data_IF_818086911875
#
_entry.id   IF_818086911875
#
_cell.length_a   1.000
_cell.length_b   1.000
_cell.length_c   1.000
_cell.angle_alpha   90.00
_cell.angle_beta   90.00
_cell.angle_gamma   90.00
#
_symmetry.space_group_name_H-M   'P 1'
#
loop_
_entity.id
_entity.type
_entity.pdbx_description
1 polymer ?
#
# COMPACT_ATOMS: atom_id res chain seq x y z
N UNK A 1 66.49 -45.56 -4.07
CA UNK A 1 65.91 -45.12 -2.49
C UNK A 1 67.43 -43.87 -2.01
N UNK A 2 66.96 -42.69 -2.96
CA UNK A 2 68.30 -41.56 -2.36
C UNK A 2 66.91 -40.99 -1.48
N UNK A 3 68.12 -40.06 -0.64
CA UNK A 3 67.77 -39.34 0.65
C UNK A 3 67.83 -37.77 -0.48
N UNK A 4 66.93 -37.42 0.21
CA UNK A 4 66.71 -35.77 0.32
C UNK A 4 66.72 -35.07 1.42
N UNK A 5 67.27 -34.40 2.50
CA UNK A 5 67.00 -33.72 3.62
C UNK A 5 65.83 -32.57 3.43
N UNK A 6 65.04 -32.69 4.65
CA UNK A 6 64.09 -31.47 4.81
C UNK A 6 65.07 -30.77 6.07
N UNK A 7 65.19 -29.51 5.41
CA UNK A 7 65.66 -28.79 5.74
C UNK A 7 64.97 -27.21 5.09
N UNK A 8 64.89 -26.75 6.56
CA UNK A 8 64.12 -25.55 6.22
C UNK A 8 63.67 -24.90 8.11
N UNK A 9 63.85 -24.45 8.87
CA UNK A 9 63.88 -23.14 9.61
C UNK A 9 63.74 -22.60 10.49
N UNK A 10 63.18 -23.32 11.77
CA UNK A 10 62.27 -22.95 12.64
C UNK A 10 62.84 -21.11 12.98
N UNK A 11 61.92 -20.05 12.50
CA UNK A 11 62.49 -18.66 12.83
C UNK A 11 61.62 -18.43 14.31
N UNK A 12 61.95 -18.29 15.35
CA UNK A 12 61.72 -18.20 16.15
C UNK A 12 62.27 -16.63 16.10
N UNK A 13 60.70 -16.06 16.02
CA UNK A 13 60.23 -14.60 16.21
C UNK A 13 59.83 -14.28 17.73
N UNK A 14 61.16 -13.85 18.24
CA UNK A 14 60.89 -13.20 19.38
C UNK A 14 60.18 -11.76 19.52
N UNK A 15 58.51 -11.93 19.74
CA UNK A 15 57.91 -10.90 19.72
C UNK A 15 57.62 -10.29 21.05
N UNK A 16 58.38 -9.20 20.84
CA UNK A 16 58.65 -8.01 22.09
C UNK A 16 57.52 -7.29 21.86
N UNK A 17 56.52 -8.09 23.11
CA UNK A 17 55.13 -7.54 22.92
C UNK A 17 55.11 -5.92 23.98
N UNK A 18 55.46 -5.41 23.41
CA UNK A 18 54.76 -3.77 23.43
C UNK A 18 53.29 -3.78 23.63
N UNK A 19 52.70 -3.20 25.11
CA UNK A 19 51.74 -3.63 24.93
C UNK A 19 50.67 -2.21 24.03
N UNK A 20 50.76 -2.23 22.86
CA UNK A 20 49.28 -1.53 22.02
C UNK A 20 47.82 -1.88 22.54
N UNK A 21 47.10 -1.29 22.60
CA UNK A 21 45.70 -1.93 22.14
C UNK A 21 45.66 -1.81 20.79
N UNK A 22 44.82 -3.10 20.35
CA UNK A 22 44.70 -2.93 18.88
C UNK A 22 43.32 -2.18 18.64
N UNK A 23 44.11 -1.73 17.34
CA UNK A 23 42.80 -0.60 16.33
C UNK A 23 41.53 -1.02 16.55
N UNK A 24 40.47 -0.33 16.53
CA UNK A 24 38.93 -0.50 17.14
C UNK A 24 38.28 -0.70 15.32
N UNK A 25 38.73 -0.94 14.61
CA UNK A 25 38.55 -1.45 13.11
C UNK A 25 39.06 -2.44 12.27
N UNK A 26 38.43 -3.15 11.98
CA UNK A 26 39.05 -4.65 10.71
C UNK A 26 39.91 -3.56 9.29
N UNK A 27 40.81 -3.84 9.41
CA UNK A 27 41.91 -4.03 8.06
C UNK A 27 41.90 -4.40 7.21
N UNK A 28 41.14 -5.57 7.03
CA UNK A 28 40.66 -6.53 6.14
C UNK A 28 39.34 -7.21 6.15
N UNK A 29 38.86 -6.95 4.81
CA UNK A 29 37.57 -7.50 4.03
C UNK A 29 37.71 -8.50 3.53
N UNK A 30 37.03 -9.68 4.06
CA UNK A 30 36.64 -11.33 3.47
C UNK A 30 36.22 -10.53 2.19
N UNK A 31 36.47 -11.56 0.97
CA UNK A 31 35.80 -11.44 -0.25
C UNK A 31 34.64 -12.01 -0.14
N UNK A 32 33.66 -11.48 0.06
CA UNK A 32 32.01 -11.46 0.11
C UNK A 32 31.94 -12.56 -1.47
N UNK A 33 31.39 -13.84 -1.56
CA UNK A 33 30.79 -13.66 -3.35
C UNK A 33 29.79 -12.95 -3.23
N UNK A 34 29.51 -12.80 -4.28
CA UNK A 34 28.71 -11.32 -4.91
C UNK A 34 27.43 -11.77 -4.91
N UNK A 35 26.53 -10.79 -4.14
CA UNK A 35 25.11 -11.15 -4.34
C UNK A 35 24.67 -12.16 -4.73
N UNK A 36 23.85 -13.24 -4.63
CA UNK A 36 23.16 -14.25 -5.22
C UNK A 36 22.43 -13.88 -6.40
N UNK A 37 22.16 -13.72 -7.58
CA UNK A 37 21.96 -12.85 -8.82
C UNK A 37 20.30 -13.36 -8.46
N UNK A 38 19.97 -12.12 -8.30
CA UNK A 38 18.31 -11.38 -7.95
C UNK A 38 17.83 -12.88 -8.73
N UNK A 39 17.26 -13.80 -7.90
CA UNK A 39 16.59 -14.51 -8.93
C UNK A 39 15.40 -14.22 -9.73
N UNK A 40 16.24 -14.51 -11.16
CA UNK A 40 15.23 -13.58 -12.20
C UNK A 40 14.02 -13.60 -12.56
N UNK A 41 13.49 -12.38 -11.62
CA UNK A 41 12.29 -12.07 -11.63
C UNK A 41 11.50 -11.95 -13.13
N UNK A 42 10.58 -13.15 -13.54
CA UNK A 42 10.60 -13.39 -14.56
C UNK A 42 8.99 -12.11 -15.23
N UNK A 43 9.64 -11.18 -16.05
CA UNK A 43 9.35 -10.56 -16.88
C UNK A 43 7.44 -10.49 -17.09
N UNK A 44 7.01 -10.11 -16.41
CA UNK A 44 5.43 -10.82 -16.33
C UNK A 44 4.81 -10.56 -17.27
N UNK A 45 4.93 -9.60 -18.13
CA UNK A 45 4.62 -9.27 -19.58
C UNK A 45 4.73 -10.47 -20.39
N UNK A 46 6.07 -10.90 -20.63
CA UNK A 46 7.27 -11.72 -21.06
C UNK A 46 6.17 -13.51 -21.34
N UNK A 47 6.45 -13.74 -20.03
CA UNK A 47 5.32 -14.70 -19.28
C UNK A 47 4.07 -14.44 -19.60
N UNK A 48 3.40 -13.53 -19.67
CA UNK A 48 2.02 -13.54 -19.90
C UNK A 48 1.11 -14.06 -21.49
N UNK A 49 2.43 -13.68 -22.26
CA UNK A 49 2.24 -13.81 -23.43
C UNK A 49 2.12 -15.12 -24.21
N UNK A 50 2.78 -16.16 -23.40
CA UNK A 50 2.53 -17.97 -23.50
C UNK A 50 0.89 -18.15 -22.95
N UNK A 51 0.50 -17.32 -22.41
CA UNK A 51 -0.90 -17.70 -21.49
C UNK A 51 -2.24 -17.39 -22.33
N UNK A 52 -2.12 -17.51 -23.73
CA UNK A 52 -3.73 -17.44 -24.40
C UNK A 52 -4.55 -18.39 -24.00
N UNK A 53 -4.82 -18.42 -22.65
CA UNK A 53 -5.72 -19.01 -21.90
C UNK A 53 -5.88 -18.89 -20.64
N UNK A 54 -7.58 -18.36 -20.18
CA UNK A 54 -8.01 -17.82 -19.46
C UNK A 54 -7.34 -17.94 -18.15
N UNK A 55 -7.66 -17.15 -17.07
CA UNK A 55 -7.11 -17.61 -15.56
C UNK A 55 -8.55 -18.85 -14.86
N UNK A 56 -8.04 -19.60 -14.41
CA UNK A 56 -8.56 -20.10 -13.43
C UNK A 56 -9.56 -20.05 -12.27
N UNK A 57 -10.97 -19.84 -12.43
CA UNK A 57 -11.65 -19.21 -11.66
C UNK A 57 -11.35 -19.79 -10.36
N UNK A 58 -11.09 -19.10 -9.02
CA UNK A 58 -11.30 -19.66 -8.15
C UNK A 58 -12.64 -19.01 -7.47
N UNK A 59 -13.33 -19.74 -7.83
CA UNK A 59 -14.46 -19.46 -6.96
C UNK A 59 -14.50 -19.44 -5.47
N UNK A 60 -14.87 -17.97 -4.67
CA UNK A 60 -14.72 -18.31 -3.09
C UNK A 60 -16.22 -16.88 -3.43
N UNK A 61 -17.55 -17.20 -3.19
CA UNK A 61 -18.66 -16.55 -2.95
C UNK A 61 -18.69 -15.85 -1.70
N UNK A 62 -18.24 -14.73 -1.03
CA UNK A 62 -18.86 -13.77 -0.32
C UNK A 62 -19.15 -12.29 -1.03
N UNK A 63 -20.70 -12.00 -1.25
CA UNK A 63 -21.15 -10.69 -1.42
C UNK A 63 -21.02 -9.97 -0.35
N UNK A 64 -20.26 -8.56 -0.24
CA UNK A 64 -21.48 -7.84 -0.11
C UNK A 64 -19.75 -6.44 -0.44
N UNK A 65 -20.28 -5.15 -1.11
CA UNK A 65 -19.59 -3.63 -1.94
C UNK A 65 -19.26 -4.15 -3.06
N UNK A 66 -19.78 -3.64 -4.29
CA UNK A 66 -19.14 -3.39 -5.43
C UNK A 66 -17.87 -2.78 -5.89
N UNK A 67 -17.44 -3.75 -5.39
CA UNK A 67 -15.50 -3.43 -6.02
C UNK A 67 -15.81 -3.97 -7.42
N UNK A 68 -15.70 -2.49 -8.06
CA UNK A 68 -15.02 -3.05 -9.24
C UNK A 68 -14.05 -3.67 -9.66
N UNK A 69 -13.96 -4.72 -9.48
CA UNK A 69 -12.55 -5.68 -9.68
C UNK A 69 -12.36 -5.94 -11.23
N UNK A 70 -11.95 -4.67 -11.57
CA UNK A 70 -11.28 -4.77 -12.98
C UNK A 70 -10.05 -5.40 -13.03
N UNK A 71 -10.33 -6.35 -13.95
CA UNK A 71 -9.19 -7.81 -13.87
C UNK A 71 -7.62 -7.54 -14.21
N UNK A 72 -6.90 -6.23 -13.91
CA UNK A 72 -5.60 -5.95 -14.37
C UNK A 72 -4.77 -5.68 -12.61
N UNK A 73 -3.76 -6.57 -12.56
CA UNK A 73 -3.06 -6.49 -11.40
C UNK A 73 -2.15 -5.18 -10.51
N UNK A 74 -2.56 -4.08 -12.06
CA UNK A 74 -1.75 -2.59 -11.82
C UNK A 74 -2.79 -1.90 -10.45
N UNK A 75 -3.76 -2.13 -10.25
CA UNK A 75 -5.35 -1.37 -9.74
C UNK A 75 -5.60 -1.83 -8.74
N UNK A 76 -5.07 -3.34 -8.35
CA UNK A 76 -5.01 -3.91 -7.13
C UNK A 76 -3.33 -3.23 -6.41
N UNK A 77 -2.33 -2.76 -7.40
CA UNK A 77 -1.53 -2.18 -6.46
C UNK A 77 -1.62 -0.31 -6.33
N UNK A 78 -2.51 0.18 -7.28
CA UNK A 78 -2.44 1.48 -7.53
C UNK A 78 -3.53 1.98 -6.06
N UNK A 79 -4.37 0.63 -5.77
CA UNK A 79 -5.12 0.68 -4.23
C UNK A 79 -4.56 0.34 -3.27
N UNK A 80 -3.65 -0.42 -3.38
CA UNK A 80 -2.67 -0.39 -2.39
C UNK A 80 -1.49 0.51 -2.30
N UNK A 81 -1.15 1.25 -3.21
CA UNK A 81 -0.41 2.66 -2.84
C UNK A 81 -1.11 3.60 -2.39
N UNK A 82 -2.38 4.05 -2.54
CA UNK A 82 -3.01 4.27 -1.76
C UNK A 82 -3.21 4.44 -0.48
N UNK A 83 -3.49 2.63 -0.12
CA UNK A 83 -3.60 2.66 1.28
C UNK A 83 -2.37 2.71 2.13
N UNK A 84 -1.25 2.71 1.24
CA UNK A 84 0.58 2.87 1.94
C UNK A 84 0.54 4.33 2.48
N UNK A 85 -0.09 5.38 1.55
CA UNK A 85 -0.13 6.63 1.41
C UNK A 85 -0.54 7.15 2.72
N UNK A 86 -1.82 6.39 2.84
CA UNK A 86 -2.72 7.10 4.30
C UNK A 86 -2.13 6.51 5.60
N UNK A 87 -1.39 4.92 5.13
CA UNK A 87 -0.69 4.62 6.49
C UNK A 87 0.17 5.31 7.15
N UNK A 88 1.33 5.92 6.18
CA UNK A 88 2.40 6.54 6.06
C UNK A 88 1.97 7.60 6.78
N UNK A 89 0.86 8.57 6.67
CA UNK A 89 0.56 9.59 6.42
C UNK A 89 0.08 9.65 8.15
N UNK A 90 -0.65 8.87 8.35
CA UNK A 90 -1.11 8.35 10.17
C UNK A 90 -0.01 8.19 10.96
N UNK A 91 0.94 6.97 10.77
CA UNK A 91 2.25 7.36 11.46
C UNK A 91 3.03 8.29 11.50
N UNK A 92 2.77 9.15 10.50
CA UNK A 92 3.72 10.29 10.61
C UNK A 92 3.20 11.21 11.71
N UNK A 93 1.88 11.43 11.84
CA UNK A 93 0.97 12.31 12.73
C UNK A 93 1.53 11.44 14.17
N UNK A 94 1.10 9.91 14.47
CA UNK A 94 1.93 9.52 15.40
C UNK A 94 2.78 9.88 15.63
N UNK A 95 3.85 10.19 14.99
CA UNK A 95 5.50 10.46 15.37
C UNK A 95 5.39 11.26 16.17
N UNK A 96 4.75 12.76 15.26
CA UNK A 96 4.86 14.10 15.36
C UNK A 96 4.18 14.91 17.07
N UNK A 97 2.79 14.32 16.60
CA UNK A 97 1.95 15.00 17.52
C UNK A 97 1.24 13.77 18.76
N UNK A 98 1.89 12.71 18.59
CA UNK A 98 1.30 10.98 19.56
C UNK A 98 -0.44 10.68 19.14
N UNK A 99 -0.42 9.92 20.01
CA UNK A 99 -1.84 8.48 19.31
C UNK A 99 -3.33 9.89 19.30
N UNK A 100 -3.11 11.16 19.71
CA UNK A 100 -4.25 11.91 19.51
C UNK A 100 -5.11 12.42 18.56
N UNK A 101 -3.88 12.62 17.45
CA UNK A 101 -4.25 13.57 16.17
C UNK A 101 -4.76 11.84 15.46
N UNK A 102 -4.04 10.33 15.22
CA UNK A 102 -4.68 9.43 14.34
C UNK A 102 -5.98 8.86 14.92
N UNK A 103 -6.34 9.15 16.22
CA UNK A 103 -7.25 8.91 16.75
C UNK A 103 -8.54 10.07 15.89
N UNK A 104 -8.10 10.87 16.35
CA UNK A 104 -9.41 12.32 16.04
C UNK A 104 -9.74 12.46 14.67
N UNK A 105 -8.61 12.08 13.64
CA UNK A 105 -8.52 12.03 12.42
C UNK A 105 -9.61 10.39 11.99
N UNK A 106 -9.60 9.30 12.63
CA UNK A 106 -10.48 8.81 12.43
C UNK A 106 -11.43 8.72 12.69
N UNK A 107 -11.99 9.85 13.90
CA UNK A 107 -12.90 9.62 14.32
C UNK A 107 -14.04 10.83 13.73
N UNK A 108 -12.99 11.79 12.73
CA UNK A 108 -13.63 12.96 11.92
C UNK A 108 -14.30 11.97 10.56
N UNK A 109 -13.24 11.58 10.35
CA UNK A 109 -13.64 10.63 9.16
C UNK A 109 -14.93 9.60 9.28
N UNK A 110 -15.37 9.24 10.61
CA UNK A 110 -15.97 8.05 10.75
C UNK A 110 -17.70 9.30 10.88
N UNK A 111 -17.69 10.40 11.52
CA UNK A 111 -18.73 11.22 11.77
C UNK A 111 -18.89 11.86 10.47
N UNK A 112 -18.09 12.11 9.55
CA UNK A 112 -18.42 12.66 8.12
C UNK A 112 -19.34 11.53 7.41
N UNK A 113 -18.90 10.38 7.64
CA UNK A 113 -19.45 9.13 6.82
C UNK A 113 -20.61 8.37 7.42
N UNK A 114 -21.08 8.76 8.35
CA UNK A 114 -22.52 8.71 9.57
C UNK A 114 -23.21 9.78 8.91
N UNK A 115 -22.73 11.19 8.81
CA UNK A 115 -23.63 12.23 9.13
C UNK A 115 -23.76 13.00 7.40
N UNK A 116 -23.24 12.10 6.63
CA UNK A 116 -23.77 12.27 5.33
C UNK A 116 -25.14 11.83 4.85
N UNK A 117 -26.04 12.81 4.70
CA UNK A 117 -26.97 12.53 3.97
C UNK A 117 -26.84 13.80 2.58
N UNK A 118 -27.21 13.34 1.56
CA UNK A 118 -27.75 13.99 0.07
C UNK A 118 -28.70 13.59 -0.40
N UNK A 119 -29.69 14.57 -1.22
CA UNK A 119 -30.78 14.23 -1.64
C UNK A 119 -30.31 13.40 -2.72
N UNK A 120 -31.95 12.68 -3.54
CA UNK A 120 -31.48 12.11 -4.92
C UNK A 120 -31.52 12.88 -5.58
N UNK A 121 -31.61 14.25 -5.62
CA UNK A 121 -31.62 14.98 -6.68
C UNK A 121 -30.40 15.61 -7.05
N UNK A 122 -29.39 15.10 -6.28
CA UNK A 122 -27.83 15.64 -6.29
C UNK A 122 -27.02 14.35 -6.73
N UNK A 123 -28.17 13.72 -7.96
CA UNK A 123 -27.18 12.71 -8.15
C UNK A 123 -27.00 11.43 -7.27
N UNK A 124 -28.32 11.03 -7.19
CA UNK A 124 -28.28 9.51 -6.83
C UNK A 124 -27.44 9.30 -5.39
N UNK A 125 -26.96 10.34 -4.53
CA UNK A 125 -26.23 9.64 -3.03
C UNK A 125 -25.02 8.76 -3.62
N UNK A 126 -24.55 8.72 -5.12
CA UNK A 126 -23.73 7.64 -5.01
C UNK A 126 -22.30 8.14 -6.00
N UNK A 127 -22.28 9.02 -5.99
CA UNK A 127 -20.85 10.35 -5.74
C UNK A 127 -20.15 10.35 -4.49
N UNK A 128 -18.43 10.44 -4.96
CA UNK A 128 -17.76 10.60 -3.57
C UNK A 128 -18.12 11.91 -2.36
N UNK A 129 -18.10 11.74 -1.57
CA UNK A 129 -18.60 12.92 -0.53
C UNK A 129 -17.53 13.65 -0.50
N UNK A 130 -17.48 14.86 -0.87
CA UNK A 130 -16.40 16.29 -0.56
C UNK A 130 -16.03 16.14 0.78
N UNK A 131 -16.32 16.31 1.87
CA UNK A 131 -16.30 16.36 2.92
C UNK A 131 -15.18 15.31 2.82
N UNK A 132 -15.12 13.97 3.14
CA UNK A 132 -14.63 12.84 3.05
C UNK A 132 -13.32 12.35 2.40
N UNK A 133 -13.45 13.37 1.12
CA UNK A 133 -12.64 13.70 0.31
C UNK A 133 -11.58 14.64 0.55
N UNK A 134 -12.24 15.73 1.47
CA UNK A 134 -11.39 16.92 2.19
C UNK A 134 -10.62 16.28 3.32
N UNK A 135 -10.84 15.52 4.22
CA UNK A 135 -10.45 14.68 4.85
C UNK A 135 -9.51 13.54 4.54
N UNK A 136 -9.24 13.18 3.70
CA UNK A 136 -8.68 12.09 2.81
C UNK A 136 -7.19 12.93 1.96
N UNK A 137 -7.49 14.15 2.09
CA UNK A 137 -6.95 14.73 0.97
C UNK A 137 -6.73 14.72 -0.40
N UNK A 138 -8.17 14.70 -1.23
CA UNK A 138 -8.28 13.86 -2.77
C UNK A 138 -9.41 14.96 -3.35
N UNK A 139 -9.12 15.76 -2.49
CA UNK A 139 -10.51 17.00 -3.00
C UNK A 139 -10.55 18.03 -4.28
N UNK A 140 -8.72 18.27 -4.80
CA UNK A 140 -8.26 18.21 -6.06
C UNK A 140 -8.17 17.05 -7.37
N UNK A 141 -8.60 15.90 -6.67
CA UNK A 141 -8.62 14.69 -7.54
C UNK A 141 -10.10 14.41 -8.39
N UNK A 142 -10.03 14.33 -9.43
CA UNK A 142 -11.33 13.44 -10.07
C UNK A 142 -11.26 12.59 -10.80
N UNK A 143 -11.72 11.37 -10.18
CA UNK A 143 -11.95 10.15 -11.44
C UNK A 143 -13.31 10.08 -12.06
N UNK A 144 -12.91 8.90 -13.05
CA UNK A 144 -14.31 8.70 -13.94
C UNK A 144 -15.44 8.40 -12.99
N UNK A 145 -14.92 7.38 -11.72
CA UNK A 145 -16.50 6.90 -10.76
C UNK A 145 -16.98 8.30 -10.65
N UNK A 146 -16.71 9.58 -10.03
CA UNK A 146 -17.14 11.45 -9.92
C UNK A 146 -18.00 11.68 -11.35
N UNK A 147 -17.72 11.15 -11.93
CA UNK A 147 -18.39 12.50 -13.64
C UNK A 147 -19.48 10.84 -14.01
N UNK A 148 -19.21 9.58 -13.59
CA UNK A 148 -20.42 8.74 -14.73
C UNK A 148 -20.91 8.14 -13.16
N UNK A 149 -22.04 8.45 -12.33
CA UNK A 149 -22.92 8.06 -11.39
C UNK A 149 -23.57 6.93 -11.81
N UNK A 150 -23.81 6.87 -13.08
CA UNK A 150 -24.75 5.80 -13.74
C UNK A 150 -26.35 6.28 -13.56
N UNK A 151 -26.77 7.43 -13.08
CA UNK A 151 -27.91 8.12 -12.66
C UNK A 151 -27.95 8.84 -13.99
N UNK A 152 -27.62 9.06 -14.98
CA UNK A 152 -27.97 10.02 -15.90
C UNK A 152 -29.02 10.00 -16.83
N UNK A 153 -29.92 8.63 -16.70
CA UNK A 153 -30.94 7.91 -17.58
C UNK A 153 -32.11 8.10 -16.51
N UNK A 154 -32.19 8.35 -14.92
CA UNK A 154 -33.27 8.13 -13.93
C UNK A 154 -34.02 9.70 -13.65
N UNK A 155 -35.25 9.25 -14.06
CA UNK A 155 -35.60 10.47 -13.23
C UNK A 155 -35.14 11.11 -11.82
N UNK A 156 -34.67 12.21 -11.62
CA UNK A 156 -34.09 12.68 -10.36
C UNK A 156 -35.30 12.50 -9.03
N UNK A 157 -35.26 11.60 -8.34
CA UNK A 157 -36.01 11.83 -7.16
C UNK A 157 -36.65 12.76 -6.31
N UNK A 158 -37.81 12.94 -6.60
CA UNK A 158 -38.29 14.62 -5.65
C UNK A 158 -38.27 14.56 -4.16
N UNK A 159 -37.31 15.55 -3.98
CA UNK A 159 -37.10 15.94 -3.03
C UNK A 159 -37.62 16.18 -1.60
N UNK A 160 -38.74 16.71 -2.01
CA UNK A 160 -39.92 16.46 -0.74
C UNK A 160 -40.57 15.45 -0.33
N UNK A 161 -40.52 14.24 -1.38
CA UNK A 161 -41.25 12.83 -1.17
C UNK A 161 -39.85 11.93 -0.45
N UNK A 162 -38.67 12.63 -0.93
CA UNK A 162 -37.62 12.35 0.31
C UNK A 162 -37.69 12.66 1.33
N UNK A 163 -37.61 13.36 1.56
CA UNK A 163 -37.58 14.42 3.30
C UNK A 163 -38.76 13.72 3.53
N UNK A 164 -40.04 13.96 3.51
CA UNK A 164 -40.83 13.18 4.17
C UNK A 164 -40.84 11.87 4.73
N UNK A 165 -40.16 11.27 3.75
CA UNK A 165 -40.34 9.38 4.28
C UNK A 165 -38.98 9.85 5.21
N UNK A 166 -37.89 10.49 5.38
CA UNK A 166 -36.79 10.74 6.00
C UNK A 166 -37.46 10.86 7.45
N UNK A 167 -38.50 12.41 7.62
CA UNK A 167 -38.98 12.78 9.13
C UNK A 167 -40.18 11.65 8.87
N UNK A 168 -40.45 10.84 8.60
CA UNK A 168 -41.76 9.77 8.87
C UNK A 168 -43.19 11.17 8.69
N UNK A 169 -43.46 11.83 7.83
CA UNK A 169 -44.13 13.03 7.62
C UNK A 169 -44.88 12.82 6.27
N UNK A 170 -44.94 11.36 5.75
CA UNK A 170 -45.95 10.92 4.54
C UNK A 170 -47.08 10.85 5.11
N UNK A 171 -47.49 11.59 4.68
CA UNK A 171 -49.25 11.20 5.11
C UNK A 171 -50.49 10.68 3.59
#
# INVERSE_FOLDING_TARGET
MLICMKCSAQLHKVDVSVLLPSPPHPTSIPSTPGAPSAPGVHDTLRSNLLLSAPPPKTASLASTSSQTQSFHPLESRLSRWRAQQETLKMELLRRQFGIAEPVRRGMEMSIVLAGEWRPMSLGCGMGASVHADILAGRDAEIGWEDVFLGGEMGEGGDFHVEMEGRFGMAW
#
